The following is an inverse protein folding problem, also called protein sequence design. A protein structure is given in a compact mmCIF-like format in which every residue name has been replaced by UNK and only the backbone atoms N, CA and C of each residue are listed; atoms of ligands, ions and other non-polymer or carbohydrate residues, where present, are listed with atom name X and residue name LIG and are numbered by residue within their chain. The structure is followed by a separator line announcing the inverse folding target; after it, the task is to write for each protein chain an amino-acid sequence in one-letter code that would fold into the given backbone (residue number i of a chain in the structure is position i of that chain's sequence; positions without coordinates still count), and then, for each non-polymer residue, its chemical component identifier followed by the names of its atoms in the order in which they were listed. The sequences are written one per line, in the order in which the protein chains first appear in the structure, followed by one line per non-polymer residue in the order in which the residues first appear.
data_IF_516929442385
#
_entry.id   IF_516929442385
#
_cell.length_a   1.000
_cell.length_b   1.000
_cell.length_c   1.000
_cell.angle_alpha   90.00
_cell.angle_beta   90.00
_cell.angle_gamma   90.00
#
_symmetry.space_group_name_H-M   'P 1'
#
loop_
_entity.id
_entity.type
_entity.pdbx_description
1 polymer ?
#
# COMPACT_ATOMS: atom_id res chain seq x y z
N UNK A 1 -12.35 29.10 0.94
CA UNK A 1 -12.09 27.94 2.11
C UNK A 1 -13.26 27.30 2.42
N UNK A 2 -14.73 27.22 2.10
CA UNK A 2 -15.60 26.85 2.92
C UNK A 2 -16.10 25.82 2.12
N UNK A 3 -16.12 26.00 0.75
CA UNK A 3 -15.96 25.28 -0.61
C UNK A 3 -15.53 23.85 -0.53
N UNK A 4 -14.13 24.33 -0.76
CA UNK A 4 -13.13 23.77 -0.47
C UNK A 4 -13.06 22.36 0.23
N UNK A 5 -13.51 22.42 2.03
CA UNK A 5 -13.23 21.96 2.82
C UNK A 5 -14.43 20.78 2.30
N UNK A 6 -15.61 20.98 2.48
CA UNK A 6 -16.69 20.51 1.60
C UNK A 6 -16.42 19.42 0.68
N UNK A 7 -15.63 20.30 -0.43
CA UNK A 7 -15.23 19.12 -1.84
C UNK A 7 -13.96 18.10 -1.39
N UNK A 8 -13.37 18.66 -0.51
CA UNK A 8 -12.16 17.13 0.70
C UNK A 8 -12.79 16.23 1.55
N UNK A 9 -14.13 17.05 2.22
CA UNK A 9 -14.91 15.77 2.53
C UNK A 9 -15.65 14.69 1.84
N UNK A 10 -16.01 15.14 0.31
CA UNK A 10 -16.75 14.23 -0.28
C UNK A 10 -15.51 13.28 -1.18
N UNK A 11 -14.42 13.77 -1.06
CA UNK A 11 -13.81 12.35 -2.01
C UNK A 11 -13.01 11.48 -0.80
N UNK A 12 -13.09 11.94 0.78
CA UNK A 12 -12.70 11.03 2.11
C UNK A 12 -13.74 10.26 1.83
N UNK A 13 -15.41 10.94 2.19
CA UNK A 13 -16.50 10.08 2.47
C UNK A 13 -16.88 9.04 0.77
N UNK A 14 -16.19 9.07 0.43
CA UNK A 14 -16.59 8.25 -1.12
C UNK A 14 -15.26 7.26 -0.97
N UNK A 15 -13.87 7.62 -0.78
CA UNK A 15 -12.81 6.82 -0.51
C UNK A 15 -13.18 5.48 0.91
N UNK A 16 -13.78 6.02 1.94
CA UNK A 16 -14.02 5.69 2.83
C UNK A 16 -15.37 4.14 2.85
N UNK A 17 -16.01 4.46 1.73
CA UNK A 17 -17.72 4.27 1.41
C UNK A 17 -17.30 3.34 0.39
N UNK A 18 -16.04 3.42 -0.16
CA UNK A 18 -15.96 2.56 -1.68
C UNK A 18 -14.89 1.66 -1.32
N UNK A 19 -14.20 1.91 -1.25
CA UNK A 19 -13.02 1.00 -1.37
C UNK A 19 -12.28 0.74 -0.28
N UNK A 20 -11.92 1.40 1.03
CA UNK A 20 -11.57 1.07 2.48
C UNK A 20 -11.47 -0.44 2.97
N UNK A 21 -13.49 -0.53 2.98
CA UNK A 21 -13.84 -1.53 3.40
C UNK A 21 -13.32 -3.11 2.79
N UNK A 22 -12.91 -3.09 1.39
CA UNK A 22 -12.49 -4.26 0.84
C UNK A 22 -10.64 -4.46 0.99
N UNK A 23 -9.98 -3.32 1.19
CA UNK A 23 -8.72 -3.29 1.48
C UNK A 23 -8.57 -3.79 2.89
N UNK A 24 -9.33 -3.51 3.79
CA UNK A 24 -9.92 -3.98 5.24
C UNK A 24 -10.14 -5.82 5.27
N UNK A 25 -10.58 -6.03 4.40
CA UNK A 25 -11.19 -7.67 4.36
C UNK A 25 -10.11 -8.08 3.53
N UNK A 26 -9.13 -7.31 2.15
CA UNK A 26 -8.18 -7.50 1.74
C UNK A 26 -6.78 -8.42 2.71
N UNK A 27 -6.77 -7.17 3.82
CA UNK A 27 -5.58 -7.58 5.16
C UNK A 27 -6.15 -7.99 5.72
N UNK A 28 -7.60 -8.49 6.54
CA UNK A 28 -7.75 -9.66 7.48
C UNK A 28 -7.57 -10.66 6.64
N UNK A 29 -8.12 -11.01 5.84
CA UNK A 29 -7.36 -12.15 4.90
C UNK A 29 -5.92 -12.46 4.78
N UNK A 30 -5.17 -11.66 4.77
CA UNK A 30 -3.98 -12.13 4.43
C UNK A 30 -3.06 -12.34 6.42
N UNK A 31 -3.44 -11.82 7.01
CA UNK A 31 -3.69 -11.68 8.25
C UNK A 31 -4.24 -12.99 9.31
N UNK A 32 -5.02 -13.92 8.31
CA UNK A 32 -5.43 -15.18 9.01
C UNK A 32 -7.00 -14.81 9.50
N UNK A 33 -7.33 -13.76 9.07
CA UNK A 33 -8.69 -13.68 10.21
C UNK A 33 -9.65 -13.42 8.78
N UNK A 34 -10.27 -14.99 8.34
CA UNK A 34 -11.06 -14.98 7.66
C UNK A 34 -12.64 -14.97 8.21
N UNK A 35 -13.34 -13.63 7.62
CA UNK A 35 -14.23 -13.44 8.63
C UNK A 35 -15.49 -14.52 7.73
N UNK A 36 -15.67 -15.05 7.03
CA UNK A 36 -16.16 -16.09 6.16
C UNK A 36 -15.98 -17.33 7.00
N UNK A 37 -15.36 -17.49 7.79
CA UNK A 37 -15.27 -18.72 8.15
C UNK A 37 -15.21 -18.81 9.62
N UNK A 38 -14.47 -17.66 10.39
CA UNK A 38 -15.02 -17.10 11.75
C UNK A 38 -16.20 -16.87 12.55
N UNK A 39 -16.80 -16.34 11.55
CA UNK A 39 -18.16 -15.72 11.67
C UNK A 39 -19.20 -16.68 10.97
N UNK A 40 -19.09 -17.53 10.41
CA UNK A 40 -20.22 -19.01 9.73
C UNK A 40 -20.76 -19.37 11.54
N UNK A 41 -22.00 -19.76 10.65
CA UNK A 41 -23.00 -20.06 11.64
C UNK A 41 -22.42 -21.50 12.49
N UNK A 42 -23.29 -21.36 13.81
CA UNK A 42 -22.98 -22.75 13.83
C UNK A 42 -23.34 -23.84 13.96
N UNK A 43 -22.92 -25.09 13.42
CA UNK A 43 -23.01 -26.16 13.07
C UNK A 43 -23.97 -26.55 13.77
N UNK A 44 -25.86 -26.97 12.76
CA UNK A 44 -26.44 -27.69 13.43
C UNK A 44 -26.61 -28.98 14.74
N UNK A 45 -27.87 -28.85 15.08
CA UNK A 45 -27.66 -30.29 16.62
C UNK A 45 -26.37 -30.35 17.19
N UNK A 46 -25.43 -29.46 17.48
CA UNK A 46 -24.49 -29.37 18.26
C UNK A 46 -23.39 -29.94 18.15
N UNK A 47 -23.16 -29.89 16.68
CA UNK A 47 -22.22 -30.81 16.34
C UNK A 47 -20.67 -29.93 16.47
N UNK A 48 -19.74 -30.44 16.58
CA UNK A 48 -18.41 -30.54 16.74
C UNK A 48 -18.01 -29.59 15.72
N UNK A 49 -17.83 -28.10 15.84
CA UNK A 49 -17.47 -26.95 15.16
C UNK A 49 -15.87 -26.29 15.25
N UNK A 50 -14.94 -27.12 15.03
CA UNK A 50 -13.63 -26.94 14.98
C UNK A 50 -13.37 -26.03 13.57
N UNK A 51 -13.26 -25.02 13.87
CA UNK A 51 -12.91 -24.07 12.35
C UNK A 51 -11.40 -24.02 12.00
N UNK A 52 -10.73 -24.88 11.34
CA UNK A 52 -9.48 -24.51 10.70
C UNK A 52 -9.21 -23.18 9.95
N UNK A 53 -8.10 -22.81 9.86
CA UNK A 53 -7.40 -21.92 9.10
C UNK A 53 -6.18 -21.85 8.89
N UNK A 54 -6.01 -22.19 7.33
CA UNK A 54 -5.17 -22.27 6.47
C UNK A 54 -4.69 -20.76 5.86
N UNK A 55 -3.81 -20.35 6.11
CA UNK A 55 -3.67 -18.66 5.59
C UNK A 55 -2.86 -19.16 4.16
N UNK A 56 -3.35 -19.40 3.23
CA UNK A 56 -3.05 -19.19 1.83
C UNK A 56 -2.70 -17.94 1.14
N UNK A 57 -3.17 -16.99 1.81
CA UNK A 57 -3.16 -15.38 0.96
C UNK A 57 -1.86 -14.96 1.86
N UNK A 58 -1.34 -15.48 3.08
CA UNK A 58 -0.02 -14.78 3.54
C UNK A 58 0.87 -15.29 2.22
N UNK A 59 0.59 -17.38 2.54
CA UNK A 59 1.83 -18.08 1.53
C UNK A 59 2.35 -17.31 0.28
N UNK A 60 0.86 -17.59 -0.31
CA UNK A 60 1.25 -16.56 -1.73
C UNK A 60 1.96 -15.46 -1.83
N UNK A 61 1.40 -14.19 -0.87
CA UNK A 61 1.90 -12.62 -0.97
C UNK A 61 3.84 -12.94 -0.39
N UNK A 62 3.67 -13.53 0.45
CA UNK A 62 5.08 -13.93 0.92
C UNK A 62 5.68 -14.44 -0.24
N UNK A 63 5.46 -15.21 -0.71
CA UNK A 63 6.24 -16.27 -1.54
C UNK A 63 6.24 -15.51 -2.95
N UNK A 64 5.64 -14.58 -3.59
CA UNK A 64 5.81 -13.82 -4.67
C UNK A 64 6.23 -12.98 -4.36
N UNK A 65 6.21 -11.85 -3.13
CA UNK A 65 6.92 -10.90 -2.73
C UNK A 65 8.12 -11.16 -2.75
N UNK A 66 8.44 -12.08 -1.66
CA UNK A 66 10.33 -13.07 -1.85
C UNK A 66 10.70 -13.42 -3.39
N UNK A 67 10.24 -13.52 -3.88
CA UNK A 67 10.42 -13.88 -5.43
C UNK A 67 11.16 -12.49 -6.14
N UNK A 68 10.09 -11.81 -6.29
CA UNK A 68 10.27 -10.37 -6.63
C UNK A 68 11.42 -9.55 -6.30
N UNK A 69 11.57 -9.32 -5.06
CA UNK A 69 12.36 -8.36 -4.25
C UNK A 69 13.29 -9.26 -3.02
N UNK A 70 13.74 -10.31 -3.50
CA UNK A 70 14.56 -11.73 -3.55
C UNK A 70 15.97 -10.93 -3.78
N UNK A 71 16.36 -10.45 -4.91
CA UNK A 71 17.31 -9.15 -5.38
C UNK A 71 16.91 -7.79 -5.66
N UNK A 72 17.74 -7.29 -4.51
CA UNK A 72 17.42 -5.77 -3.90
C UNK A 72 17.39 -5.00 -5.27
N UNK A 73 16.38 -4.05 -5.70
CA UNK A 73 16.35 -3.39 -6.88
C UNK A 73 17.42 -2.47 -7.24
N UNK A 74 17.89 -2.23 -8.32
CA UNK A 74 18.77 -1.27 -8.78
C UNK A 74 18.46 -0.23 -9.80
N UNK A 75 18.04 0.63 -9.24
CA UNK A 75 17.97 2.26 -9.68
C UNK A 75 19.41 2.61 -10.03
N UNK A 76 19.75 2.94 -11.32
CA UNK A 76 21.22 3.62 -12.12
C UNK A 76 20.96 4.57 -12.80
N UNK A 77 22.04 5.25 -13.07
CA UNK A 77 22.47 6.61 -14.29
C UNK A 77 23.84 6.24 -15.09
N UNK A 78 23.60 6.26 -16.31
CA UNK A 78 24.61 6.01 -17.15
C UNK A 78 25.64 6.99 -16.73
N UNK A 79 25.68 8.05 -16.34
CA UNK A 79 26.89 8.74 -15.86
C UNK A 79 27.30 8.43 -14.54
N UNK A 80 28.19 7.73 -14.30
CA UNK A 80 29.14 7.75 -13.28
C UNK A 80 29.04 8.55 -12.19
N UNK A 81 29.63 9.82 -12.33
CA UNK A 81 29.23 10.85 -11.92
C UNK A 81 27.85 11.10 -11.20
N UNK A 82 27.12 10.99 -11.65
CA UNK A 82 25.73 11.11 -11.33
C UNK A 82 25.13 9.97 -10.42
N UNK A 83 25.84 8.59 -11.18
CA UNK A 83 25.24 7.13 -10.39
C UNK A 83 25.84 7.48 -8.98
N UNK A 84 27.36 7.87 -9.05
CA UNK A 84 27.33 7.87 -7.18
C UNK A 84 26.97 8.79 -6.34
N UNK A 85 25.97 9.74 -6.86
CA UNK A 85 25.35 10.17 -5.91
C UNK A 85 23.98 9.50 -5.47
N UNK A 86 23.82 9.07 -6.88
CA UNK A 86 22.36 8.21 -6.52
C UNK A 86 22.57 6.80 -5.67
N UNK A 87 23.45 6.22 -6.10
CA UNK A 87 23.65 5.29 -5.07
C UNK A 87 23.43 5.35 -3.71
N UNK A 88 24.33 6.64 -3.13
CA UNK A 88 24.61 6.44 -1.99
C UNK A 88 23.30 7.42 -1.19
N UNK A 89 22.13 7.97 -2.20
CA UNK A 89 21.28 8.34 -1.67
C UNK A 89 19.99 6.86 -1.78
N UNK A 90 20.08 5.74 -2.39
CA UNK A 90 19.36 4.84 -3.06
C UNK A 90 19.75 3.76 -1.01
N UNK A 91 20.95 4.37 -0.97
CA UNK A 91 21.57 3.25 0.40
C UNK A 91 21.22 4.01 1.41
N UNK A 92 21.63 5.23 1.92
CA UNK A 92 21.07 5.87 2.73
C UNK A 92 19.15 6.15 3.19
N UNK A 93 18.83 5.88 2.41
CA UNK A 93 17.21 6.05 2.22
C UNK A 93 16.85 4.74 2.00
N UNK A 94 17.39 3.65 1.72
CA UNK A 94 17.14 2.26 2.20
C UNK A 94 16.01 2.18 0.70
N UNK A 95 15.58 2.66 -0.14
CA UNK A 95 14.62 2.32 -1.22
C UNK A 95 14.77 1.25 -1.96
N UNK A 96 15.50 0.11 -1.68
CA UNK A 96 14.54 -1.28 -1.86
C UNK A 96 14.11 -2.10 -0.97
N UNK A 97 14.10 -1.43 0.31
CA UNK A 97 13.28 -1.95 0.97
C UNK A 97 12.06 -1.19 0.87
N UNK A 98 11.83 -0.09 0.69
CA UNK A 98 10.48 0.65 0.43
C UNK A 98 9.80 -0.02 -0.81
N UNK A 99 10.62 -0.02 -1.72
CA UNK A 99 10.28 -0.93 -2.60
C UNK A 99 9.55 -2.37 -2.88
N UNK A 100 10.06 -3.19 -1.52
CA UNK A 100 9.80 -4.34 -1.06
C UNK A 100 8.35 -4.12 -0.42
N UNK A 101 8.69 -2.84 0.65
CA UNK A 101 7.38 -3.20 1.23
C UNK A 101 6.21 -2.35 0.19
N UNK A 102 6.15 -1.62 -1.05
CA UNK A 102 4.75 -1.11 -1.97
C UNK A 102 4.67 -2.41 -2.84
N UNK A 103 5.75 -3.29 -3.32
CA UNK A 103 5.29 -4.49 -3.82
C UNK A 103 4.24 -5.20 -3.12
N UNK A 104 4.86 -5.46 -1.81
CA UNK A 104 4.28 -6.30 -0.70
C UNK A 104 2.59 -5.52 -0.48
N UNK A 105 2.17 -4.65 -0.23
CA UNK A 105 1.31 -3.43 -0.05
C UNK A 105 0.16 -4.12 -1.41
N UNK A 106 0.81 -3.72 -2.67
CA UNK A 106 0.83 -3.93 -3.86
C UNK A 106 -0.27 -5.45 -4.15
N UNK A 107 0.43 -6.77 -3.33
CA UNK A 107 0.02 -7.99 -3.78
C UNK A 107 -1.27 -8.17 -2.67
N UNK A 108 -1.10 -7.45 -1.40
CA UNK A 108 -2.20 -7.13 -0.28
C UNK A 108 -3.39 -6.80 -0.94
N UNK A 109 -3.51 -5.25 -1.26
CA UNK A 109 -4.21 -4.38 -1.77
C UNK A 109 -4.43 -4.28 -2.72
N UNK A 110 -3.99 -5.04 -4.34
CA UNK A 110 -4.00 -4.23 -5.50
C UNK A 110 -3.39 -3.09 -6.09
N UNK A 111 -2.96 -2.39 -4.67
CA UNK A 111 -2.42 -1.20 -5.26
C UNK A 111 -1.75 -0.64 -3.55
N UNK A 112 -0.52 0.55 -4.22
CA UNK A 112 0.16 0.86 -3.12
C UNK A 112 1.29 2.11 -3.54
N UNK A 113 1.36 2.95 -2.44
CA UNK A 113 1.75 4.23 -3.21
C UNK A 113 3.21 4.56 -2.94
N UNK A 114 4.13 5.12 -3.67
CA UNK A 114 5.40 5.73 -2.56
C UNK A 114 4.99 7.18 -2.26
N UNK A 115 5.86 7.67 -1.11
CA UNK A 115 5.33 9.26 -0.75
C UNK A 115 6.59 9.44 -0.77
N UNK A 116 6.97 10.52 -1.43
CA UNK A 116 8.21 11.58 -1.80
C UNK A 116 8.00 12.69 -1.09
N UNK A 117 8.85 13.11 -0.01
CA UNK A 117 8.66 14.35 1.22
C UNK A 117 10.03 14.36 1.19
N UNK A 118 10.30 16.12 1.23
CA UNK A 118 11.47 16.92 1.63
C UNK A 118 11.33 17.25 3.28
N UNK A 119 12.19 16.79 4.02
CA UNK A 119 12.21 17.47 5.53
C UNK A 119 12.56 18.98 5.77
N UNK A 120 12.51 19.34 6.62
CA UNK A 120 13.02 20.94 7.03
C UNK A 120 14.54 21.54 6.81
N UNK A 121 15.29 20.45 6.46
CA UNK A 121 16.93 20.75 5.80
C UNK A 121 16.55 20.41 4.19
N UNK A 122 15.99 19.97 3.60
CA UNK A 122 15.54 20.21 2.29
C UNK A 122 15.84 18.83 1.93
N UNK A 123 16.66 17.62 2.65
CA UNK A 123 16.45 16.35 2.60
C UNK A 123 15.49 15.21 1.78
N UNK A 124 16.00 14.63 0.87
CA UNK A 124 14.37 14.11 0.47
C UNK A 124 14.07 12.29 0.89
N UNK A 125 13.01 12.34 1.39
CA UNK A 125 12.79 10.79 1.72
C UNK A 125 11.72 10.06 0.76
N UNK A 126 11.58 8.71 0.86
CA UNK A 126 10.89 7.95 0.45
C UNK A 126 10.34 7.30 1.20
N UNK A 127 9.02 6.60 1.42
CA UNK A 127 8.52 5.98 2.18
C UNK A 127 6.89 5.03 1.44
N UNK A 128 6.95 3.96 1.95
CA UNK A 128 5.42 3.44 1.40
C UNK A 128 3.79 3.95 1.96
N UNK A 129 3.32 3.66 1.69
CA UNK A 129 1.90 4.10 2.23
C UNK A 129 0.76 3.46 1.70
N UNK A 130 -0.44 2.67 2.57
CA UNK A 130 -1.54 1.93 2.42
C UNK A 130 -2.57 2.38 1.88
N UNK A 131 -3.29 1.80 0.56
CA UNK A 131 -4.48 2.65 0.37
C UNK A 131 -5.67 2.95 1.07
N UNK A 132 -5.61 2.40 2.16
CA UNK A 132 -6.64 2.47 3.54
C UNK A 132 -6.14 3.89 4.53
N UNK A 133 -5.27 4.33 4.26
CA UNK A 133 -4.82 5.90 4.73
C UNK A 133 -4.37 7.12 3.83
N UNK A 134 -4.22 6.53 2.19
CA UNK A 134 -3.85 7.91 1.13
C UNK A 134 -4.36 7.02 0.23
N UNK A 135 -5.24 8.09 -0.72
CA UNK A 135 -5.67 7.80 -1.92
C UNK A 135 -4.98 9.27 -2.88
N UNK A 136 -5.36 9.06 -3.82
CA UNK A 136 -4.77 10.32 -5.19
C UNK A 136 -6.60 10.37 -5.85
N UNK A 137 -6.04 11.36 -5.56
CA UNK A 137 -7.15 12.64 -6.41
C UNK A 137 -6.58 13.52 -7.74
N UNK A 138 -6.95 12.68 -8.94
CA UNK A 138 -7.04 13.36 -9.77
C UNK A 138 -8.05 14.79 -10.37
N UNK A 139 -7.55 16.03 -10.96
CA UNK A 139 -8.35 16.38 -11.77
C UNK A 139 -8.19 16.53 -13.27
N UNK A 140 -9.68 16.00 -13.77
CA UNK A 140 -9.68 15.64 -15.07
C UNK A 140 -10.29 16.88 -16.25
N UNK A 141 -9.74 18.26 -15.42
CA UNK A 141 -10.15 19.02 -15.91
C UNK A 141 -8.55 19.54 -17.07
N UNK A 142 -8.76 20.51 -18.33
CA UNK A 142 -8.23 19.97 -19.73
C UNK A 142 -6.95 21.07 -18.69
N UNK A 143 -7.16 21.85 -17.82
CA UNK A 143 -6.23 22.74 -17.15
C UNK A 143 -4.75 22.07 -16.65
N UNK A 144 -5.12 20.63 -15.66
CA UNK A 144 -4.29 20.25 -15.13
C UNK A 144 -3.95 20.00 -13.81
N UNK A 145 -4.16 21.61 -12.97
CA UNK A 145 -4.16 22.43 -12.27
C UNK A 145 -3.47 21.58 -10.92
N UNK A 146 -2.07 21.39 -10.85
CA UNK A 146 -1.84 20.56 -9.33
C UNK A 146 -2.27 20.57 -8.56
N UNK A 147 -3.08 19.00 -7.98
CA UNK A 147 -3.58 19.38 -6.44
C UNK A 147 -2.16 18.64 -5.71
N UNK A 148 -1.52 19.31 -5.17
CA UNK A 148 -0.92 18.24 -3.85
C UNK A 148 -1.47 18.61 -2.70
N UNK A 149 -1.63 17.73 -2.65
CA UNK A 149 -2.16 16.53 -0.89
C UNK A 149 -1.24 16.42 0.18
#
# INVERSE_FOLDING_TARGET
MAEYLSKRTIFIDYNESRFVPDYKKYKDYYQGKYVTIIQALAKPNGKPDNRVILNFAKKLVDTFNGFLTGNPVKITLEEDVANRGLSEFNRRKNVPEAVAEVSKQADIYGKSYFFVFSDEKGEIYLTSTTPDEAFVIYDDTVLHRHFMV
#
